data_IF_629602991747
#
_entry.id   IF_629602991747
#
_cell.length_a   1.000
_cell.length_b   1.000
_cell.length_c   1.000
_cell.angle_alpha   90.00
_cell.angle_beta   90.00
_cell.angle_gamma   90.00
#
_symmetry.space_group_name_H-M   'P 1'
#
loop_
_entity.id
_entity.type
_entity.pdbx_description
1 polymer ?
#
# COMPACT_ATOMS: atom_id res chain seq x y z
N UNK A 1 6.04 17.58 -6.31
CA UNK A 1 5.33 17.19 -7.74
C UNK A 1 6.51 15.86 -7.73
N UNK A 2 5.45 15.35 -7.86
CA UNK A 2 5.52 13.80 -8.70
C UNK A 2 5.57 14.09 -9.79
N UNK A 3 6.97 13.96 -10.26
CA UNK A 3 6.49 13.77 -12.20
C UNK A 3 5.81 12.74 -12.96
N UNK A 4 4.76 13.37 -14.04
CA UNK A 4 4.11 12.48 -14.76
C UNK A 4 5.04 11.27 -15.20
N UNK A 5 4.28 10.30 -15.51
CA UNK A 5 5.08 9.18 -15.75
C UNK A 5 4.10 8.11 -15.93
N UNK A 6 4.48 6.57 -16.16
CA UNK A 6 3.41 5.49 -16.45
C UNK A 6 2.85 5.67 -17.15
N UNK A 7 3.80 6.00 -18.54
CA UNK A 7 3.38 5.20 -20.46
C UNK A 7 3.96 4.10 -20.16
N UNK A 8 4.74 3.35 -19.92
CA UNK A 8 5.27 2.03 -19.44
C UNK A 8 4.00 1.27 -19.35
N UNK A 9 3.27 1.33 -18.69
CA UNK A 9 1.63 0.70 -17.78
C UNK A 9 1.24 0.18 -19.56
N UNK A 10 1.04 1.62 -20.08
CA UNK A 10 -0.01 1.69 -21.45
C UNK A 10 0.95 0.38 -22.64
N UNK A 11 1.88 1.03 -23.01
CA UNK A 11 2.89 0.26 -23.33
C UNK A 11 2.86 -1.35 -23.07
N UNK A 12 2.77 -2.17 -22.22
CA UNK A 12 2.61 -3.21 -21.63
C UNK A 12 0.68 -3.93 -21.58
N UNK A 13 0.29 -3.09 -21.39
CA UNK A 13 -1.19 -3.19 -21.45
C UNK A 13 -1.34 -3.27 -23.27
N UNK A 14 -0.96 -2.58 -24.14
CA UNK A 14 -1.00 -2.86 -25.36
C UNK A 14 -0.33 -4.01 -25.85
N UNK A 15 0.75 -4.41 -25.67
CA UNK A 15 1.49 -5.60 -25.73
C UNK A 15 0.57 -7.50 -25.45
N UNK A 16 -0.05 -6.81 -24.17
CA UNK A 16 -0.72 -8.29 -23.12
C UNK A 16 -2.08 -8.20 -23.92
N UNK A 17 -2.85 -6.77 -24.61
CA UNK A 17 -3.85 -7.31 -25.29
C UNK A 17 -3.82 -8.05 -26.71
N UNK A 18 -2.83 -8.41 -26.95
CA UNK A 18 -2.49 -8.57 -28.64
C UNK A 18 -2.66 -9.85 -28.63
N UNK A 19 -2.14 -10.85 -27.16
CA UNK A 19 -2.39 -12.02 -27.02
C UNK A 19 -3.61 -13.10 -26.89
N UNK A 20 -4.64 -12.13 -26.64
CA UNK A 20 -5.95 -12.22 -26.09
C UNK A 20 -6.93 -12.76 -27.60
N UNK A 21 -7.68 -13.49 -27.36
CA UNK A 21 -8.41 -13.58 -28.49
C UNK A 21 -10.06 -13.71 -28.79
N UNK A 22 -10.51 -14.02 -27.11
CA UNK A 22 -12.06 -14.00 -27.06
C UNK A 22 -12.42 -12.91 -26.93
N UNK A 23 -12.83 -12.18 -27.79
CA UNK A 23 -13.60 -10.72 -28.18
C UNK A 23 -14.44 -10.23 -27.00
N UNK A 24 -15.56 -11.78 -26.26
CA UNK A 24 -16.30 -11.39 -25.29
C UNK A 24 -15.78 -11.27 -23.91
N UNK A 25 -14.22 -11.14 -23.99
CA UNK A 25 -13.64 -11.17 -22.55
C UNK A 25 -13.87 -9.33 -22.31
N UNK A 26 -14.18 -9.39 -20.60
CA UNK A 26 -14.34 -8.00 -20.05
C UNK A 26 -12.85 -8.37 -19.32
N UNK A 27 -12.27 -7.16 -19.08
CA UNK A 27 -10.57 -6.73 -18.71
C UNK A 27 -11.11 -5.69 -17.74
N UNK A 28 -10.53 -6.06 -16.60
CA UNK A 28 -10.08 -4.70 -15.76
C UNK A 28 -8.72 -4.81 -15.31
N UNK A 29 -8.56 -3.23 -15.75
CA UNK A 29 -7.00 -2.62 -15.11
C UNK A 29 -7.00 -2.17 -14.19
N UNK A 30 -5.91 -2.16 -13.29
CA UNK A 30 -5.94 -1.56 -12.25
C UNK A 30 -4.35 -1.29 -11.69
N UNK A 31 -3.72 -0.32 -11.05
CA UNK A 31 -2.90 -0.20 -10.58
C UNK A 31 -2.86 -1.62 -9.13
N UNK A 32 -1.43 -1.94 -8.60
CA UNK A 32 -1.48 -2.75 -7.61
C UNK A 32 -1.01 -2.66 -6.73
N UNK A 33 0.12 -1.50 -6.03
CA UNK A 33 0.60 -1.32 -4.71
C UNK A 33 -0.18 -0.50 -3.90
N UNK A 34 -0.73 0.26 -4.56
CA UNK A 34 -1.84 0.93 -4.01
C UNK A 34 -3.41 0.92 -3.73
N UNK A 35 -4.07 -0.44 -4.31
CA UNK A 35 -5.34 -0.86 -4.94
C UNK A 35 -5.41 -1.92 -3.97
N UNK A 36 -7.07 -2.00 -3.22
CA UNK A 36 -7.46 -3.07 -2.35
C UNK A 36 -8.77 -3.47 -3.23
N UNK A 37 -9.24 -4.29 -3.00
CA UNK A 37 -11.01 -5.15 -3.49
C UNK A 37 -11.45 -5.17 -1.96
N UNK A 38 -12.56 -4.78 -2.11
CA UNK A 38 -13.47 -4.16 -1.50
C UNK A 38 -14.94 -5.44 -1.45
N UNK A 39 -14.93 -6.18 -2.93
CA UNK A 39 -15.50 -6.92 -3.00
C UNK A 39 -15.04 -7.70 -4.22
N UNK A 40 -15.94 -8.80 -4.89
CA UNK A 40 -15.48 -10.12 -5.63
C UNK A 40 -16.07 -9.46 -7.32
N UNK A 41 -15.69 -10.23 -8.62
CA UNK A 41 -16.04 -10.27 -9.43
C UNK A 41 -17.63 -10.13 -9.79
N UNK A 42 -18.16 -10.96 -9.45
CA UNK A 42 -19.67 -11.13 -9.68
C UNK A 42 -20.29 -9.45 -9.55
N UNK A 43 -19.60 -8.98 -8.55
CA UNK A 43 -20.58 -7.79 -7.93
C UNK A 43 -19.82 -6.45 -9.15
N UNK A 44 -18.63 -6.43 -9.38
CA UNK A 44 -18.24 -5.58 -10.36
C UNK A 44 -18.39 -5.63 -11.93
N UNK A 45 -19.06 -6.91 -11.92
CA UNK A 45 -19.13 -7.27 -13.63
C UNK A 45 -20.73 -6.94 -13.52
N UNK A 46 -21.73 -7.12 -12.62
CA UNK A 46 -23.34 -6.54 -12.01
C UNK A 46 -23.58 -4.81 -12.37
N UNK A 47 -22.57 -4.23 -11.82
CA UNK A 47 -22.34 -2.71 -12.02
C UNK A 47 -21.81 -1.83 -12.72
N UNK A 48 -20.68 -3.30 -13.80
CA UNK A 48 -20.03 -2.55 -15.36
C UNK A 48 -20.90 -2.64 -16.14
N UNK A 49 -21.90 -3.84 -16.25
CA UNK A 49 -22.94 -4.13 -16.91
C UNK A 49 -24.61 -2.96 -16.65
N UNK A 50 -24.37 -2.34 -15.37
CA UNK A 50 -25.60 -1.50 -15.06
C UNK A 50 -25.35 -0.34 -15.39
N UNK A 51 -23.64 0.13 -15.77
CA UNK A 51 -22.97 1.39 -16.62
C UNK A 51 -23.51 1.42 -17.78
N UNK A 52 -23.68 0.52 -18.33
CA UNK A 52 -24.16 0.37 -19.86
C UNK A 52 -23.07 1.44 -20.81
N UNK A 53 -22.07 0.91 -20.19
CA UNK A 53 -20.78 1.44 -21.30
C UNK A 53 -19.66 0.85 -21.76
N UNK A 54 -18.96 0.46 -22.82
CA UNK A 54 -18.29 -0.22 -23.30
C UNK A 54 -17.15 -0.08 -22.15
N UNK A 55 -16.20 0.80 -21.86
CA UNK A 55 -15.47 1.49 -21.49
C UNK A 55 -15.93 2.36 -20.37
N UNK A 56 -15.66 1.93 -18.46
CA UNK A 56 -15.64 2.61 -17.66
C UNK A 56 -14.34 3.02 -16.43
N UNK A 57 -14.11 4.21 -16.63
CA UNK A 57 -12.62 4.73 -15.78
C UNK A 57 -12.92 5.30 -14.55
N UNK A 58 -12.29 4.55 -13.60
CA UNK A 58 -12.69 5.45 -12.09
C UNK A 58 -12.56 7.32 -12.72
N UNK A 59 -12.91 7.82 -11.64
CA UNK A 59 -13.47 9.00 -11.90
C UNK A 59 -12.81 9.66 -10.57
N UNK A 60 -12.19 10.53 -10.74
CA UNK A 60 -11.69 11.69 -9.82
C UNK A 60 -12.13 13.11 -9.36
N UNK A 61 -11.81 14.31 -8.26
CA UNK A 61 -12.60 15.42 -8.07
C UNK A 61 -11.41 16.02 -8.67
N UNK A 62 -10.18 15.85 -8.87
CA UNK A 62 -9.40 16.99 -8.94
C UNK A 62 -9.06 16.56 -10.24
N UNK A 63 -8.98 17.64 -11.18
CA UNK A 63 -8.27 17.42 -12.09
C UNK A 63 -6.30 17.64 -12.17
N UNK A 64 -6.15 16.52 -13.12
CA UNK A 64 -4.42 16.06 -12.82
C UNK A 64 -3.80 15.30 -14.79
N UNK A 65 -2.76 15.27 -15.35
CA UNK A 65 -2.13 16.72 -14.55
C UNK A 65 -2.29 18.02 -15.06
N UNK A 66 -2.95 18.37 -16.08
CA UNK A 66 -3.23 19.44 -16.77
C UNK A 66 -4.46 20.10 -17.04
N UNK A 67 -4.58 21.20 -15.65
CA UNK A 67 -5.82 21.71 -15.40
C UNK A 67 -6.07 22.53 -16.22
N UNK A 68 -5.55 23.00 -17.80
CA UNK A 68 -6.08 23.81 -18.50
C UNK A 68 -7.35 23.09 -19.98
N UNK A 69 -7.10 21.35 -19.22
CA UNK A 69 -8.36 20.58 -20.42
C UNK A 69 -9.50 20.59 -19.27
N UNK A 70 -9.42 21.13 -18.13
CA UNK A 70 -10.93 21.14 -17.31
C UNK A 70 -11.95 21.74 -18.15
N UNK A 71 -12.15 22.59 -19.39
CA UNK A 71 -13.82 23.25 -19.84
C UNK A 71 -13.77 22.00 -21.08
N UNK A 72 -12.91 21.22 -21.70
CA UNK A 72 -13.05 20.40 -22.44
C UNK A 72 -13.45 18.82 -21.90
N UNK A 73 -13.32 18.76 -20.46
CA UNK A 73 -14.34 17.42 -19.79
C UNK A 73 -15.72 17.82 -19.81
N UNK A 74 -16.49 16.54 -20.47
CA UNK A 74 -18.15 17.14 -20.29
C UNK A 74 -18.73 16.88 -18.36
N UNK A 75 -19.44 17.95 -18.48
CA UNK A 75 -20.25 18.43 -17.20
C UNK A 75 -20.62 17.43 -17.10
N UNK A 76 -20.88 17.07 -15.76
CA UNK A 76 -21.60 15.69 -14.55
C UNK A 76 -22.11 16.72 -13.59
N UNK A 77 -23.45 16.32 -13.66
CA UNK A 77 -24.71 16.99 -12.92
C UNK A 77 -24.04 17.00 -11.04
N UNK A 78 -24.04 15.70 -11.42
CA UNK A 78 -23.38 15.27 -9.88
C UNK A 78 -22.64 14.20 -9.96
N UNK A 79 -21.57 14.02 -9.01
CA UNK A 79 -19.98 12.92 -8.52
C UNK A 79 -18.91 13.51 -9.55
N UNK A 80 -18.08 12.84 -9.21
CA UNK A 80 -16.60 13.33 -9.73
C UNK A 80 -16.69 13.28 -11.30
N UNK A 81 -15.68 14.59 -11.46
CA UNK A 81 -15.76 14.66 -13.44
C UNK A 81 -14.59 14.27 -14.07
N UNK A 82 -13.76 14.02 -13.39
CA UNK A 82 -12.35 13.76 -13.98
C UNK A 82 -12.16 12.31 -14.33
N UNK A 83 -11.60 12.02 -15.76
CA UNK A 83 -11.01 10.48 -15.82
C UNK A 83 -10.06 10.58 -14.45
N UNK A 84 -9.59 8.73 -14.08
CA UNK A 84 -8.71 8.28 -12.94
C UNK A 84 -8.00 7.17 -13.65
N UNK A 85 -6.38 7.10 -14.22
CA UNK A 85 -5.92 6.02 -14.97
C UNK A 85 -5.73 4.74 -14.47
N UNK A 86 -5.76 5.14 -12.99
CA UNK A 86 -5.33 4.06 -12.05
C UNK A 86 -6.40 2.82 -11.83
N UNK A 87 -7.58 2.80 -12.53
CA UNK A 87 -8.72 1.54 -12.45
C UNK A 87 -9.10 2.11 -13.65
N UNK A 88 -9.82 0.71 -14.77
CA UNK A 88 -10.60 0.98 -15.20
C UNK A 88 -11.30 -0.46 -16.18
N UNK A 89 -12.53 -0.34 -16.17
CA UNK A 89 -13.28 -2.01 -16.57
C UNK A 89 -13.89 -2.00 -18.12
N UNK A 90 -13.33 -2.69 -19.06
CA UNK A 90 -14.38 -2.78 -20.48
C UNK A 90 -13.99 -3.98 -21.05
N UNK A 91 -14.74 -3.81 -22.66
CA UNK A 91 -14.57 -5.20 -23.24
C UNK A 91 -13.05 -4.91 -23.98
N UNK A 92 -12.73 -6.27 -24.48
CA UNK A 92 -11.34 -6.14 -25.17
C UNK A 92 -10.85 -5.28 -26.04
N UNK A 93 -12.07 -5.53 -27.12
CA UNK A 93 -12.16 -4.88 -28.14
C UNK A 93 -12.21 -3.55 -27.67
N UNK A 94 -13.03 -2.85 -27.27
CA UNK A 94 -12.96 -1.55 -26.83
C UNK A 94 -11.85 -0.92 -26.50
N UNK A 95 -11.03 -1.60 -25.38
CA UNK A 95 -9.80 -1.29 -24.62
C UNK A 95 -8.68 -1.82 -25.61
N UNK A 96 -8.56 -2.27 -26.55
CA UNK A 96 -7.85 -2.22 -27.87
C UNK A 96 -7.49 -1.00 -28.64
N UNK A 97 -9.09 -1.07 -29.61
CA UNK A 97 -8.97 0.36 -29.64
C UNK A 97 -8.75 1.71 -28.91
N UNK A 98 -8.73 2.03 -27.88
CA UNK A 98 -8.12 2.95 -26.80
C UNK A 98 -6.81 2.94 -26.62
N UNK A 99 -6.21 1.78 -26.49
CA UNK A 99 -4.87 1.95 -26.10
C UNK A 99 -4.22 1.72 -28.11
N UNK A 100 -4.42 1.32 -28.99
CA UNK A 100 -4.10 1.04 -30.30
C UNK A 100 -3.42 2.25 -30.97
N UNK A 101 -3.20 3.82 -30.49
CA UNK A 101 -2.43 4.70 -31.25
C UNK A 101 -1.68 4.71 -30.29
N UNK A 102 -0.96 4.44 -29.29
CA UNK A 102 -0.42 4.54 -28.46
C UNK A 102 1.04 4.79 -28.72
N UNK A 103 2.32 5.31 -28.71
CA UNK A 103 2.91 6.12 -29.43
C UNK A 103 4.13 6.92 -28.36
N UNK A 104 3.88 6.90 -27.18
CA UNK A 104 4.22 7.57 -25.92
C UNK A 104 5.65 6.69 -25.29
N UNK A 105 6.25 7.20 -24.60
CA UNK A 105 7.65 6.81 -23.96
C UNK A 105 7.29 6.35 -22.75
N UNK A 106 8.39 5.36 -22.31
CA UNK A 106 7.57 4.99 -20.80
C UNK A 106 7.61 5.72 -19.99
N UNK A 107 8.47 7.00 -20.27
CA UNK A 107 7.75 8.05 -18.96
C UNK A 107 7.26 8.98 -19.07
N UNK A 108 6.16 8.78 -20.20
CA UNK A 108 5.33 9.62 -20.34
C UNK A 108 3.90 9.85 -19.28
N UNK A 109 2.92 10.11 -19.52
CA UNK A 109 1.90 10.23 -18.25
C UNK A 109 0.75 9.22 -19.46
N UNK A 110 0.50 8.39 -18.29
CA UNK A 110 -0.70 7.16 -18.89
C UNK A 110 -1.97 7.78 -18.74
N UNK A 111 -2.56 9.11 -17.05
CA UNK A 111 -3.29 9.57 -17.06
C UNK A 111 -3.98 11.10 -18.56
N UNK A 112 -2.94 11.35 -18.81
CA UNK A 112 -2.78 12.44 -19.73
C UNK A 112 -2.98 11.82 -21.18
N UNK A 113 -2.31 10.81 -21.51
CA UNK A 113 -2.86 10.08 -22.45
C UNK A 113 -4.48 9.25 -22.45
N UNK A 114 -4.92 8.97 -21.54
CA UNK A 114 -6.39 8.36 -21.38
C UNK A 114 -7.25 9.76 -21.23
N UNK A 115 -6.65 10.91 -20.71
CA UNK A 115 -7.47 11.77 -20.88
C UNK A 115 -7.95 12.61 -22.17
N UNK A 116 -6.85 12.61 -22.84
CA UNK A 116 -6.94 12.95 -24.27
C UNK A 116 -7.80 12.16 -24.72
N UNK A 117 -8.08 11.05 -25.11
CA UNK A 117 -9.19 10.24 -25.26
C UNK A 117 -10.42 10.58 -24.88
N UNK A 118 -10.85 10.47 -23.52
CA UNK A 118 -11.86 11.00 -22.86
C UNK A 118 -12.42 12.29 -23.43
N UNK A 119 -11.66 13.57 -23.31
CA UNK A 119 -12.21 14.64 -23.75
C UNK A 119 -12.71 14.82 -25.48
N UNK A 120 -11.69 14.35 -25.95
CA UNK A 120 -12.18 13.84 -27.44
C UNK A 120 -13.55 13.44 -27.35
N UNK A 121 -14.32 14.16 -28.36
CA UNK A 121 -16.03 13.69 -28.08
C UNK A 121 -15.91 12.41 -29.21
N UNK A 122 -15.05 13.04 -30.39
CA UNK A 122 -15.36 11.58 -31.31
C UNK A 122 -14.78 10.18 -30.99
N UNK A 123 -13.64 10.28 -30.31
CA UNK A 123 -13.07 9.20 -29.49
C UNK A 123 -13.92 8.47 -28.65
N UNK A 124 -14.22 9.19 -27.57
CA UNK A 124 -15.41 9.33 -26.45
C UNK A 124 -16.40 8.23 -27.09
N UNK A 125 -17.25 8.91 -27.83
CA UNK A 125 -18.30 7.97 -28.56
C UNK A 125 -18.08 7.52 -29.42
N UNK A 126 -17.18 6.79 -30.14
CA UNK A 126 -16.78 5.50 -30.65
C UNK A 126 -16.34 4.40 -30.00
N UNK A 127 -15.62 4.49 -29.13
CA UNK A 127 -15.09 4.00 -28.05
C UNK A 127 -16.19 3.63 -27.06
N UNK A 128 -17.38 4.50 -26.92
CA UNK A 128 -18.45 4.28 -25.68
C UNK A 128 -17.76 4.63 -24.18
N UNK A 129 -16.53 5.37 -24.17
CA UNK A 129 -16.20 5.43 -22.82
C UNK A 129 -16.86 6.12 -21.64
N UNK A 130 -17.11 5.92 -20.57
CA UNK A 130 -17.45 6.78 -19.58
C UNK A 130 -16.73 6.91 -18.22
N UNK A 131 -17.02 7.85 -17.24
CA UNK A 131 -16.14 7.57 -16.18
C UNK A 131 -17.19 7.17 -14.84
N UNK A 132 -17.13 6.65 -13.63
CA UNK A 132 -17.76 6.01 -12.51
C UNK A 132 -18.30 7.16 -11.56
N UNK A 133 -18.75 8.30 -12.19
CA UNK A 133 -18.67 9.34 -11.51
C UNK A 133 -19.22 9.33 -9.99
N UNK A 134 -20.04 8.31 -9.52
CA UNK A 134 -20.98 7.99 -7.91
C UNK A 134 -20.30 6.67 -7.44
N UNK A 135 -18.56 6.66 -7.83
CA UNK A 135 -17.78 5.91 -7.33
C UNK A 135 -18.55 4.43 -6.70
N UNK A 136 -19.34 3.85 -7.75
CA UNK A 136 -20.04 2.45 -7.46
C UNK A 136 -19.08 1.28 -7.72
N UNK A 137 -17.98 1.63 -8.51
CA UNK A 137 -17.00 0.61 -8.70
C UNK A 137 -15.70 0.48 -8.48
N UNK A 138 -15.23 2.20 -8.39
CA UNK A 138 -13.89 2.41 -7.61
C UNK A 138 -13.92 3.60 -7.51
N UNK A 139 -13.46 3.78 -6.15
CA UNK A 139 -13.23 5.14 -5.33
C UNK A 139 -11.55 5.34 -5.24
N UNK A 140 -11.47 6.22 -6.01
CA UNK A 140 -10.21 7.03 -5.55
C UNK A 140 -9.92 8.08 -4.22
N UNK A 141 -9.19 7.83 -3.54
CA UNK A 141 -9.02 8.54 -2.07
C UNK A 141 -8.46 9.67 -2.03
N UNK A 142 -7.81 10.35 -3.01
CA UNK A 142 -7.47 11.75 -3.44
C UNK A 142 -8.42 12.90 -3.66
N UNK A 143 -8.61 13.73 -2.40
CA UNK A 143 -9.63 14.30 -2.27
C UNK A 143 -11.07 13.92 -2.28
N UNK A 144 -11.07 12.53 -1.84
CA UNK A 144 -12.49 12.07 -1.65
C UNK A 144 -12.15 11.34 -0.13
N UNK A 145 -11.52 11.55 1.00
CA UNK A 145 -11.13 11.35 2.14
C UNK A 145 -11.86 11.37 3.33
N UNK A 146 -12.67 13.01 3.09
CA UNK A 146 -13.94 12.66 3.96
C UNK A 146 -15.13 12.21 3.65
N UNK A 147 -15.32 11.60 2.41
CA UNK A 147 -16.48 10.63 2.12
C UNK A 147 -16.48 9.64 2.24
N UNK A 148 -15.54 8.32 2.84
CA UNK A 148 -15.34 7.36 2.92
C UNK A 148 -15.03 6.78 4.08
N UNK A 149 -15.61 5.89 4.57
CA UNK A 149 -15.85 5.03 6.13
C UNK A 149 -16.10 3.51 6.15
N UNK A 150 -14.98 3.09 6.83
CA UNK A 150 -15.18 1.53 6.70
C UNK A 150 -16.94 1.43 7.25
N UNK A 151 -17.35 -0.01 6.30
CA UNK A 151 -18.57 -0.71 6.36
C UNK A 151 -18.24 -1.82 7.32
N UNK A 152 -18.69 -2.57 8.60
CA UNK A 152 -18.52 -3.38 8.55
C UNK A 152 -19.86 -4.53 8.56
N UNK A 153 -19.53 -5.70 7.97
CA UNK A 153 -20.31 -6.94 7.18
C UNK A 153 -20.30 -8.06 7.69
N UNK A 154 -21.11 -9.09 7.97
CA UNK A 154 -20.97 -10.08 8.40
C UNK A 154 -19.84 -10.93 7.55
N UNK A 155 -18.69 -11.38 7.87
CA UNK A 155 -17.44 -12.23 7.55
C UNK A 155 -16.43 -11.00 6.38
N UNK A 156 -17.14 -9.74 6.23
CA UNK A 156 -15.76 -8.77 5.20
C UNK A 156 -16.27 -7.20 5.73
N UNK A 157 -15.28 -6.65 5.51
CA UNK A 157 -15.31 -5.20 5.86
C UNK A 157 -15.33 -4.68 4.38
N UNK A 158 -16.03 -3.47 4.20
CA UNK A 158 -15.67 -2.48 2.91
C UNK A 158 -15.63 -1.38 2.98
N UNK A 159 -15.35 -0.75 1.88
CA UNK A 159 -15.60 1.15 2.01
C UNK A 159 -16.40 1.41 1.79
N UNK A 160 -17.80 2.22 2.14
CA UNK A 160 -18.55 2.81 1.80
C UNK A 160 -18.17 4.68 1.29
N UNK A 161 -18.72 5.14 0.73
CA UNK A 161 -18.78 6.48 -0.01
C UNK A 161 -19.83 6.81 0.55
N UNK A 162 -20.40 7.82 1.82
CA UNK A 162 -21.28 8.55 2.25
C UNK A 162 -22.06 9.40 1.71
N UNK A 163 -21.19 10.16 0.79
CA UNK A 163 -21.46 11.37 -0.05
C UNK A 163 -22.89 10.76 -1.28
N UNK A 164 -22.27 9.88 -2.36
CA UNK A 164 -23.32 9.02 -3.08
C UNK A 164 -23.93 7.41 -2.31
N UNK A 165 -23.63 7.20 -1.09
CA UNK A 165 -24.24 6.07 -0.83
C UNK A 165 -23.90 5.00 -1.34
N UNK A 166 -22.89 4.69 -1.89
CA UNK A 166 -22.28 3.98 -2.70
C UNK A 166 -21.19 2.66 -1.95
N UNK A 167 -21.21 1.44 -2.72
CA UNK A 167 -20.55 0.80 -2.04
C UNK A 167 -19.31 0.43 -3.58
N UNK A 168 -17.79 0.71 -3.22
CA UNK A 168 -17.13 0.57 -4.33
C UNK A 168 -16.68 -1.01 -3.97
N UNK A 169 -15.93 -0.94 -5.19
CA UNK A 169 -15.26 -2.69 -5.65
C UNK A 169 -13.81 -2.63 -5.09
N UNK A 170 -13.54 -1.47 -6.06
CA UNK A 170 -11.93 -1.16 -6.00
C UNK A 170 -11.61 0.46 -5.52
N UNK A 171 -10.68 0.09 -4.21
CA UNK A 171 -10.19 1.16 -3.50
C UNK A 171 -9.26 1.65 -4.28
N UNK A 172 -8.54 2.69 -4.33
CA UNK A 172 -7.08 3.00 -5.13
C UNK A 172 -6.47 4.57 -4.33
N UNK A 173 -5.45 4.18 -3.39
CA UNK A 173 -4.82 5.28 -2.85
C UNK A 173 -4.04 5.78 -3.17
N UNK A 174 -4.72 6.80 -4.76
CA UNK A 174 -4.32 7.81 -5.62
C UNK A 174 -3.50 8.43 -5.05
N UNK A 175 -2.14 9.04 -5.66
CA UNK A 175 -1.26 10.55 -5.13
C UNK A 175 -0.73 10.40 -3.87
N UNK A 176 -1.03 11.51 -2.83
CA UNK A 176 -0.64 11.50 -1.18
C UNK A 176 -1.43 10.27 -0.10
N UNK A 177 -2.49 9.24 -1.02
CA UNK A 177 -2.99 9.29 0.41
C UNK A 177 -2.49 7.43 0.79
N UNK A 178 -1.89 7.00 0.47
CA UNK A 178 -0.99 5.74 0.87
C UNK A 178 -1.40 5.10 2.26
N UNK A 179 -1.34 6.00 3.38
CA UNK A 179 -1.08 5.84 4.75
C UNK A 179 -2.78 5.39 4.77
N UNK A 180 -3.91 6.42 4.01
CA UNK A 180 -5.37 6.19 4.11
C UNK A 180 -5.22 4.87 3.38
N UNK A 181 -5.10 4.24 2.42
CA UNK A 181 -5.23 2.75 2.31
C UNK A 181 -4.28 1.76 3.12
N UNK A 182 -3.82 2.18 3.11
CA UNK A 182 -2.58 1.11 4.67
C UNK A 182 -3.67 1.24 5.88
N UNK A 183 -4.10 2.30 6.40
CA UNK A 183 -5.11 1.65 7.23
C UNK A 183 -6.66 0.89 6.84
N UNK A 184 -7.10 1.13 5.67
CA UNK A 184 -8.29 0.46 5.09
C UNK A 184 -7.72 -0.75 5.18
N UNK A 185 -6.93 -1.36 4.15
CA UNK A 185 -6.26 -2.38 4.32
C UNK A 185 -5.96 -3.24 5.62
N UNK A 186 -6.07 -3.24 6.43
CA UNK A 186 -6.35 -3.51 7.96
C UNK A 186 -7.06 -4.42 7.98
N UNK A 187 -8.37 -3.68 7.10
CA UNK A 187 -9.67 -4.31 7.69
C UNK A 187 -10.27 -4.77 6.14
N UNK A 188 -9.79 -4.18 4.98
CA UNK A 188 -10.52 -4.75 3.73
C UNK A 188 -9.64 -5.65 3.00
N UNK A 189 -10.36 -6.67 2.49
CA UNK A 189 -12.04 -7.05 2.72
C UNK A 189 -12.34 -7.99 3.80
N UNK A 190 -11.41 -8.84 4.29
CA UNK A 190 -11.34 -9.54 5.52
C UNK A 190 -10.16 -9.89 6.54
N UNK A 191 -9.38 -8.49 6.41
CA UNK A 191 -8.31 -8.74 6.92
C UNK A 191 -8.28 -8.88 8.28
N UNK A 192 -9.23 -8.12 9.01
CA UNK A 192 -9.67 -8.06 10.31
C UNK A 192 -11.18 -8.09 10.34
N UNK A 193 -12.03 -8.54 11.41
CA UNK A 193 -13.56 -8.95 11.30
C UNK A 193 -13.47 -9.16 12.62
N UNK A 194 -14.86 -8.87 12.90
CA UNK A 194 -15.27 -8.82 14.50
C UNK A 194 -15.77 -10.51 14.31
N UNK A 195 -15.90 -11.21 13.59
CA UNK A 195 -16.19 -12.67 13.68
C UNK A 195 -14.85 -12.98 13.60
N UNK A 196 -13.48 -13.08 13.46
CA UNK A 196 -12.69 -13.89 12.59
C UNK A 196 -11.13 -13.09 13.79
N UNK A 197 -11.36 -11.55 14.17
CA UNK A 197 -9.86 -10.86 14.54
C UNK A 197 -9.24 -11.11 13.22
N UNK A 198 -8.16 -10.97 13.28
CA UNK A 198 -7.08 -10.75 12.33
C UNK A 198 -6.84 -12.17 11.46
N UNK A 199 -7.29 -12.32 10.29
CA UNK A 199 -6.72 -13.65 9.31
C UNK A 199 -5.28 -13.62 8.83
N UNK A 200 -4.48 -12.50 8.94
CA UNK A 200 -3.11 -12.01 8.67
C UNK A 200 -2.05 -12.49 9.81
N UNK A 201 -2.55 -12.34 11.22
CA UNK A 201 -1.52 -11.95 11.82
C UNK A 201 -0.94 -13.29 12.29
N UNK A 202 -0.71 -14.19 11.59
CA UNK A 202 -0.25 -15.06 11.91
C UNK A 202 0.28 -15.86 10.78
N UNK A 203 0.11 -15.38 9.48
CA UNK A 203 1.41 -15.50 8.52
C UNK A 203 2.59 -15.30 9.07
N UNK A 204 3.46 -16.27 8.22
CA UNK A 204 4.87 -16.34 8.31
C UNK A 204 5.28 -16.43 9.80
N UNK A 205 4.64 -16.92 10.59
CA UNK A 205 4.98 -17.30 12.09
C UNK A 205 5.72 -18.85 11.91
N UNK A 206 7.33 -18.66 12.70
CA UNK A 206 8.18 -19.77 12.36
C UNK A 206 7.91 -20.05 14.30
N UNK A 207 7.24 -21.48 14.49
CA UNK A 207 6.93 -22.08 15.29
C UNK A 207 8.10 -22.72 16.40
N UNK A 208 9.03 -21.95 17.15
CA UNK A 208 9.97 -22.55 18.19
C UNK A 208 9.72 -23.82 18.92
N UNK A 209 8.86 -24.46 19.25
CA UNK A 209 8.59 -25.35 20.13
C UNK A 209 8.81 -26.69 19.77
N UNK A 210 9.11 -26.64 17.99
CA UNK A 210 9.71 -28.13 17.24
C UNK A 210 10.75 -28.29 16.82
N UNK A 211 11.91 -26.94 17.06
CA UNK A 211 13.12 -26.75 16.36
C UNK A 211 13.98 -26.95 18.15
N UNK A 212 15.12 -27.47 17.61
CA UNK A 212 16.19 -27.47 18.33
C UNK A 212 17.02 -26.28 18.89
N UNK A 213 17.34 -25.82 20.04
CA UNK A 213 17.91 -24.45 19.87
C UNK A 213 19.06 -23.95 19.08
N UNK A 214 19.68 -24.71 18.36
CA UNK A 214 21.06 -24.82 17.82
C UNK A 214 20.47 -24.12 16.16
N UNK A 215 18.66 -24.06 15.82
CA UNK A 215 18.26 -24.04 14.47
C UNK A 215 17.72 -22.66 14.70
N UNK A 216 17.32 -22.36 16.07
CA UNK A 216 16.58 -20.95 16.26
C UNK A 216 17.28 -19.90 15.41
N UNK A 217 17.12 -18.68 15.37
CA UNK A 217 17.01 -17.89 14.12
C UNK A 217 18.26 -17.15 14.57
N UNK A 218 19.07 -16.88 14.17
CA UNK A 218 19.96 -15.89 14.63
C UNK A 218 19.74 -14.30 14.67
N UNK A 219 19.55 -13.81 16.08
CA UNK A 219 18.98 -12.26 16.38
C UNK A 219 20.49 -11.12 16.87
N UNK A 220 20.12 -10.23 16.37
CA UNK A 220 21.00 -9.16 16.96
C UNK A 220 19.67 -8.52 17.84
N UNK A 221 20.53 -8.24 19.12
CA UNK A 221 19.19 -7.63 20.40
C UNK A 221 20.38 -5.93 20.31
N UNK A 222 19.80 -4.57 19.56
CA UNK A 222 20.53 -3.66 19.82
C UNK A 222 20.03 -2.80 21.24
N UNK A 223 20.80 -2.52 21.77
CA UNK A 223 20.17 -1.92 23.27
C UNK A 223 20.65 -0.35 23.23
N UNK A 224 20.22 0.45 23.02
CA UNK A 224 20.32 2.40 23.35
C UNK A 224 19.98 2.46 24.61
N UNK A 225 20.63 3.22 25.20
CA UNK A 225 20.70 4.01 26.02
C UNK A 225 21.06 5.39 26.37
N UNK A 226 20.36 6.30 26.26
CA UNK A 226 20.54 7.70 25.42
C UNK A 226 20.28 8.62 26.27
N UNK A 227 19.15 8.37 27.33
CA UNK A 227 19.46 9.38 28.61
C UNK A 227 19.23 8.55 30.00
N UNK A 228 19.47 9.66 30.94
CA UNK A 228 19.67 8.81 32.70
C UNK A 228 18.23 8.14 32.63
N UNK A 229 18.48 6.38 32.29
CA UNK A 229 17.48 5.76 32.44
C UNK A 229 17.38 5.13 33.96
N UNK A 230 16.28 5.27 35.05
CA UNK A 230 16.21 4.35 36.25
C UNK A 230 16.50 2.58 35.80
N UNK A 231 16.68 2.03 36.87
CA UNK A 231 16.77 0.71 36.71
C UNK A 231 17.37 -0.31 35.59
N UNK A 232 18.55 0.43 35.29
CA UNK A 232 19.03 -0.27 33.90
C UNK A 232 19.72 -1.56 34.54
N UNK A 233 20.45 -2.10 35.61
CA UNK A 233 20.49 -2.95 36.06
C UNK A 233 19.28 -4.36 36.06
N UNK A 234 18.11 -3.56 36.76
CA UNK A 234 16.95 -4.68 36.37
C UNK A 234 16.77 -4.81 34.87
N UNK A 235 17.08 -4.00 34.08
CA UNK A 235 16.53 -3.70 32.46
C UNK A 235 17.49 -5.47 31.93
N UNK A 236 18.91 -5.23 32.34
CA UNK A 236 19.96 -6.39 31.97
C UNK A 236 19.58 -7.47 33.01
N UNK A 237 19.24 -7.62 33.77
CA UNK A 237 18.41 -8.51 34.79
C UNK A 237 17.63 -10.05 33.55
N UNK A 238 16.43 -8.56 33.08
CA UNK A 238 15.25 -9.44 32.65
C UNK A 238 15.47 -9.66 31.15
N UNK A 239 16.55 -8.89 30.26
CA UNK A 239 17.60 -9.34 29.53
C UNK A 239 17.78 -10.75 29.03
N UNK A 240 18.49 -10.80 30.47
CA UNK A 240 19.01 -12.58 30.62
C UNK A 240 18.25 -13.49 30.89
N UNK A 241 17.30 -13.12 31.20
CA UNK A 241 15.76 -13.90 31.48
C UNK A 241 15.08 -14.02 30.14
N UNK A 242 15.08 -13.75 29.26
CA UNK A 242 14.54 -14.10 27.93
C UNK A 242 14.87 -15.52 27.53
N UNK A 243 13.64 -15.89 27.15
CA UNK A 243 13.58 -17.14 27.26
C UNK A 243 14.38 -17.50 25.29
N UNK A 244 15.29 -17.11 24.91
CA UNK A 244 16.15 -17.60 23.91
C UNK A 244 17.20 -18.04 24.40
N UNK A 245 17.83 -18.89 23.13
CA UNK A 245 19.11 -19.55 23.78
C UNK A 245 20.05 -17.85 23.45
N UNK A 246 21.30 -17.67 24.52
CA UNK A 246 21.67 -16.85 24.51
C UNK A 246 23.02 -16.78 23.44
N UNK A 247 23.40 -17.99 23.23
CA UNK A 247 24.56 -18.71 22.13
C UNK A 247 23.71 -18.57 20.20
N UNK A 248 22.41 -17.80 20.34
CA UNK A 248 21.73 -17.29 19.20
C UNK A 248 21.27 -15.87 19.30
N UNK A 249 21.89 -15.28 20.55
CA UNK A 249 21.92 -13.74 20.55
C UNK A 249 23.41 -13.22 20.59
N UNK A 250 23.30 -11.90 19.47
CA UNK A 250 24.38 -10.93 19.74
C UNK A 250 23.75 -9.90 19.85
N UNK A 251 24.68 -8.86 20.83
CA UNK A 251 24.30 -7.87 21.28
C UNK A 251 24.84 -6.63 20.88
N UNK A 252 24.27 -5.61 20.57
CA UNK A 252 25.32 -4.54 20.01
C UNK A 252 24.63 -3.29 21.51
N UNK A 253 25.45 -3.00 22.17
CA UNK A 253 24.66 -1.88 23.28
C UNK A 253 25.56 -0.68 22.91
N UNK A 254 24.76 0.55 22.61
CA UNK A 254 25.50 1.83 22.74
C UNK A 254 24.79 2.70 23.90
N UNK A 255 25.69 3.23 24.95
CA UNK A 255 25.57 3.67 25.80
C UNK A 255 26.11 5.29 25.86
N UNK A 256 24.92 6.32 25.62
CA UNK A 256 25.28 7.75 26.06
C UNK A 256 25.60 8.64 27.71
N UNK A 257 25.83 7.67 28.13
CA UNK A 257 25.46 8.13 29.91
C UNK A 257 26.33 7.58 30.53
N UNK A 258 27.71 8.05 30.56
CA UNK A 258 28.48 8.34 31.75
C UNK A 258 28.57 7.49 33.35
N UNK A 259 27.38 7.94 33.61
CA UNK A 259 27.22 6.96 34.91
C UNK A 259 26.32 5.60 35.28
N UNK A 260 25.99 5.25 33.61
CA UNK A 260 25.78 3.74 33.37
C UNK A 260 26.90 2.84 32.97
N UNK A 261 27.88 3.67 32.83
CA UNK A 261 29.15 2.91 32.28
C UNK A 261 29.45 1.33 33.18
N UNK A 262 29.40 1.94 34.43
CA UNK A 262 29.57 0.95 35.25
C UNK A 262 28.62 -0.08 35.34
N UNK A 263 27.32 -0.05 35.11
CA UNK A 263 26.38 -1.01 35.18
C UNK A 263 26.55 -1.63 33.43
N UNK A 264 26.98 -1.35 32.60
CA UNK A 264 27.00 -1.80 31.31
C UNK A 264 28.22 -3.01 31.41
N UNK A 265 29.40 -2.14 31.83
CA UNK A 265 30.25 -3.09 32.31
C UNK A 265 30.53 -4.34 33.01
N UNK A 266 29.72 -4.45 34.09
CA UNK A 266 29.19 -5.29 35.10
C UNK A 266 29.02 -6.55 34.39
N UNK A 267 27.37 -5.80 34.04
CA UNK A 267 26.77 -6.59 33.02
C UNK A 267 27.48 -7.48 31.93
N UNK A 268 28.49 -7.06 30.83
CA UNK A 268 29.25 -7.79 30.59
C UNK A 268 30.11 -8.82 30.67
N UNK A 269 30.59 -8.28 31.90
CA UNK A 269 31.78 -8.92 32.54
C UNK A 269 30.56 -10.01 33.14
N UNK A 270 30.23 -10.47 33.11
CA UNK A 270 29.24 -11.42 34.75
C UNK A 270 28.78 -12.38 33.49
N UNK A 271 28.17 -11.16 32.09
CA UNK A 271 27.11 -12.25 31.42
C UNK A 271 27.45 -12.33 29.96
N UNK A 272 28.77 -11.38 29.57
CA UNK A 272 29.10 -11.03 27.42
C UNK A 272 29.05 -12.15 26.86
N UNK A 273 30.19 -13.47 28.04
CA UNK A 273 30.78 -14.23 26.93
C UNK A 273 29.67 -15.64 27.30
N UNK A 274 28.24 -15.22 27.57
CA UNK A 274 26.75 -16.09 27.13
C UNK A 274 26.52 -16.14 25.89
N UNK A 275 26.49 -14.87 25.39
CA UNK A 275 25.83 -13.86 23.83
C UNK A 275 26.98 -14.58 22.64
N UNK A 276 26.61 -14.85 21.77
CA UNK A 276 27.08 -15.56 20.09
C UNK A 276 28.15 -14.24 19.87
N UNK A 277 27.94 -13.19 19.95
CA UNK A 277 28.89 -11.60 19.92
C UNK A 277 28.46 -10.54 20.73
N UNK A 278 29.48 -9.38 21.04
CA UNK A 278 29.03 -8.58 21.74
C UNK A 278 29.94 -7.30 21.54
N UNK A 279 29.19 -6.42 20.98
CA UNK A 279 29.92 -4.95 20.61
C UNK A 279 28.79 -3.96 21.51
N UNK A 280 29.80 -2.83 22.04
CA UNK A 280 29.46 -1.80 22.40
C UNK A 280 30.18 -0.83 22.51
N UNK A 281 29.65 0.41 22.21
CA UNK A 281 29.88 1.74 22.01
C UNK A 281 29.30 3.12 22.95
N UNK A 282 30.32 3.49 23.92
CA UNK A 282 30.38 4.60 25.13
C UNK A 282 30.01 5.54 24.51
N UNK A 283 30.13 5.93 25.69
CA UNK A 283 29.56 7.87 25.81
C UNK A 283 31.18 8.57 24.72
N UNK A 284 32.29 7.90 25.15
CA UNK A 284 33.30 8.63 24.24
C UNK A 284 33.21 8.65 22.94
N UNK A 285 32.26 7.78 22.70
CA UNK A 285 32.19 7.71 20.96
C UNK A 285 31.47 8.86 20.28
N UNK A 286 31.24 9.93 20.96
CA UNK A 286 29.99 10.98 20.30
C UNK A 286 29.03 10.64 19.25
N UNK A 287 28.48 10.13 19.37
CA UNK A 287 27.46 9.17 18.03
C UNK A 287 26.35 10.53 18.72
N UNK A 288 25.67 10.57 17.74
CA UNK A 288 23.97 11.01 17.97
C UNK A 288 22.85 9.93 17.60
N UNK A 289 21.92 10.15 18.22
CA UNK A 289 20.56 8.88 18.20
C UNK A 289 20.80 8.38 16.87
N UNK A 290 20.52 8.96 15.66
CA UNK A 290 20.33 8.02 14.50
C UNK A 290 21.52 7.53 14.28
N UNK A 291 22.68 8.04 14.52
CA UNK A 291 24.35 7.34 13.82
C UNK A 291 24.25 5.94 14.55
N UNK A 292 23.73 6.23 15.96
CA UNK A 292 24.11 4.92 16.57
C UNK A 292 22.85 3.70 16.44
N UNK A 293 21.94 3.96 15.71
CA UNK A 293 21.22 3.39 15.37
C UNK A 293 21.16 2.98 13.78
N UNK A 294 21.47 3.64 12.99
CA UNK A 294 21.92 3.58 11.60
C UNK A 294 23.45 2.18 11.99
N UNK A 295 24.21 2.53 12.78
CA UNK A 295 25.66 1.40 13.04
C UNK A 295 24.77 0.16 13.42
N UNK A 296 23.81 -0.05 14.26
CA UNK A 296 23.48 -0.84 14.92
C UNK A 296 22.54 -1.77 13.47
N UNK A 297 22.04 -1.85 13.02
CA UNK A 297 21.15 -1.95 11.77
C UNK A 297 21.78 -2.70 10.28
#
# INVERSE_FOLDING_TARGET
>A
MSATGGGQKVRLLKEALQEMKNEDTIILFTDSYDVLFSSGPKELLKKFQQANHKVVFSSESLIWPDRHLEDKHPHVTEGNRFLGSGGFIGYLPSIREMVADWKGEDSDSDQLFFTNIYIDPVKRKSINITVDNKCRMFQNLHGALGEVVLKFEDGRVRARNVLYDTLPVVVHGNGPTKLQINYLGNYIPNMWTFETGCTACNEGLLPLEGLQESEYPLVLIAIFIQKPTPFVTVFFERLLKLQYPKNRLKLFIHNQEAHHESQVSLFLKDHGSLYQDVRVSGPEEEMDTAASRNLAM
#
